data_IF_065681313370
#
_entry.id   IF_065681313370
#
_cell.length_a   1.000
_cell.length_b   1.000
_cell.length_c   1.000
_cell.angle_alpha   90.00
_cell.angle_beta   90.00
_cell.angle_gamma   90.00
#
_symmetry.space_group_name_H-M   'P 1'
#
loop_
_entity.id
_entity.type
_entity.pdbx_description
1 polymer ?
#
# COMPACT_ATOMS: atom_id res chain seq x y z
N UNK A 1 -21.10 -22.02 -24.57
CA UNK A 1 -22.00 -21.38 -23.17
C UNK A 1 -23.85 -20.71 -23.21
N UNK A 2 -24.51 -21.45 -22.56
CA UNK A 2 -25.76 -20.34 -23.37
C UNK A 2 -25.77 -19.42 -23.02
N UNK A 3 -25.95 -18.66 -24.00
CA UNK A 3 -26.78 -16.97 -24.20
C UNK A 3 -28.35 -16.74 -22.95
N UNK A 4 -28.38 -15.36 -22.36
CA UNK A 4 -29.48 -14.83 -22.13
C UNK A 4 -30.65 -15.08 -23.16
N UNK A 5 -30.63 -14.90 -24.02
CA UNK A 5 -31.56 -15.00 -24.58
C UNK A 5 -32.20 -16.78 -25.26
N UNK A 6 -30.94 -17.69 -25.17
CA UNK A 6 -31.37 -18.99 -25.09
C UNK A 6 -32.25 -19.86 -23.70
N UNK A 7 -31.61 -19.07 -22.18
CA UNK A 7 -32.53 -19.50 -20.83
C UNK A 7 -33.65 -18.67 -20.88
N UNK A 8 -34.09 -17.11 -21.84
CA UNK A 8 -35.28 -16.78 -21.74
C UNK A 8 -36.15 -17.75 -22.69
N UNK A 9 -35.37 -18.34 -23.82
CA UNK A 9 -36.23 -19.03 -24.92
C UNK A 9 -36.70 -20.25 -23.73
N UNK A 10 -35.49 -21.23 -22.85
CA UNK A 10 -36.02 -22.62 -22.67
C UNK A 10 -37.19 -22.05 -21.32
N UNK A 11 -36.78 -20.96 -20.62
CA UNK A 11 -37.62 -20.50 -19.70
C UNK A 11 -38.78 -20.20 -19.91
N UNK A 12 -39.47 -20.08 -20.89
CA UNK A 12 -40.63 -19.49 -22.19
C UNK A 12 -41.22 -17.72 -21.50
N UNK A 13 -39.53 -16.88 -21.16
CA UNK A 13 -39.75 -15.77 -20.83
C UNK A 13 -39.41 -15.12 -21.53
N UNK A 14 -39.01 -13.52 -21.21
CA UNK A 14 -38.10 -12.58 -21.87
C UNK A 14 -36.96 -12.41 -21.71
N UNK A 15 -35.95 -12.21 -22.24
CA UNK A 15 -34.93 -11.80 -22.16
C UNK A 15 -34.23 -10.39 -20.65
N UNK A 16 -35.40 -9.60 -20.80
CA UNK A 16 -35.39 -8.76 -19.68
C UNK A 16 -36.15 -9.40 -18.22
N UNK A 17 -37.02 -10.60 -18.49
CA UNK A 17 -37.53 -10.92 -17.08
C UNK A 17 -36.39 -11.71 -16.64
N UNK A 18 -35.33 -12.45 -17.82
CA UNK A 18 -34.25 -13.33 -17.55
C UNK A 18 -33.04 -12.50 -16.43
N UNK A 19 -33.54 -11.45 -16.65
CA UNK A 19 -31.87 -10.01 -16.42
C UNK A 19 -32.81 -9.75 -14.58
N UNK A 20 -33.81 -9.69 -14.45
CA UNK A 20 -34.49 -9.24 -13.50
C UNK A 20 -34.43 -10.29 -12.60
N UNK A 21 -34.62 -11.53 -13.23
CA UNK A 21 -34.51 -12.62 -11.61
C UNK A 21 -32.71 -12.56 -11.57
N UNK A 22 -32.36 -12.55 -12.00
CA UNK A 22 -30.62 -12.73 -12.05
C UNK A 22 -30.40 -11.23 -10.98
N UNK A 23 -30.91 -10.42 -11.26
CA UNK A 23 -30.40 -9.24 -10.60
C UNK A 23 -31.27 -8.65 -9.45
N UNK A 24 -32.10 -9.44 -9.25
CA UNK A 24 -33.19 -9.63 -7.88
C UNK A 24 -33.81 -7.52 -7.95
N UNK A 25 -33.99 -6.71 -9.45
CA UNK A 25 -34.36 -6.20 -9.31
C UNK A 25 -35.74 -5.46 -9.60
N UNK A 26 -36.75 -6.43 -9.16
CA UNK A 26 -38.35 -6.38 -9.39
C UNK A 26 -38.72 -7.76 -9.17
N UNK A 27 -40.10 -7.34 -9.03
CA UNK A 27 -41.46 -8.55 -8.44
C UNK A 27 -41.48 -9.41 -9.86
N UNK A 28 -40.58 -10.26 -9.86
CA UNK A 28 -41.22 -11.55 -10.52
C UNK A 28 -41.76 -12.66 -10.33
N UNK A 29 -43.16 -13.20 -10.68
CA UNK A 29 -43.72 -14.11 -10.46
C UNK A 29 -42.69 -15.57 -9.90
N UNK A 30 -43.15 -15.99 -8.60
CA UNK A 30 -42.15 -17.00 -8.51
C UNK A 30 -42.49 -17.98 -9.34
N UNK A 31 -43.07 -18.87 -9.97
CA UNK A 31 -43.18 -19.79 -10.48
C UNK A 31 -42.29 -19.15 -11.99
N UNK A 32 -42.34 -18.40 -12.60
CA UNK A 32 -41.34 -17.72 -13.30
C UNK A 32 -39.89 -17.76 -13.44
N UNK A 33 -39.82 -17.02 -11.77
CA UNK A 33 -38.27 -17.19 -11.31
C UNK A 33 -37.82 -18.87 -10.96
N UNK A 34 -38.47 -19.60 -10.18
CA UNK A 34 -38.42 -20.98 -10.48
C UNK A 34 -37.78 -21.34 -11.62
N UNK A 35 -38.49 -21.10 -12.45
CA UNK A 35 -38.48 -21.29 -14.48
C UNK A 35 -37.22 -21.04 -14.73
N UNK A 36 -36.95 -19.99 -14.61
CA UNK A 36 -35.65 -19.07 -14.81
C UNK A 36 -34.40 -19.79 -13.82
N UNK A 37 -34.32 -20.16 -13.15
CA UNK A 37 -33.33 -20.41 -11.63
C UNK A 37 -33.13 -21.88 -12.32
N UNK A 38 -34.45 -22.53 -12.61
CA UNK A 38 -33.90 -24.15 -13.18
C UNK A 38 -33.29 -24.40 -14.51
N UNK A 39 -33.46 -23.50 -15.45
CA UNK A 39 -33.02 -23.39 -16.84
C UNK A 39 -31.42 -22.73 -16.42
N UNK A 40 -31.22 -21.73 -15.90
CA UNK A 40 -29.70 -21.24 -15.44
C UNK A 40 -29.07 -22.38 -15.21
N UNK A 41 -29.40 -23.33 -13.78
CA UNK A 41 -28.63 -24.75 -13.58
C UNK A 41 -28.32 -25.65 -14.23
N UNK A 42 -29.35 -26.08 -15.18
CA UNK A 42 -29.47 -27.03 -16.36
C UNK A 42 -28.54 -26.85 -16.95
N UNK A 43 -28.55 -25.44 -17.21
CA UNK A 43 -27.40 -24.80 -18.90
C UNK A 43 -26.22 -24.32 -18.56
N UNK A 44 -25.88 -24.30 -17.29
CA UNK A 44 -24.76 -23.68 -16.72
C UNK A 44 -24.30 -22.16 -16.58
N UNK A 45 -25.57 -21.54 -17.45
CA UNK A 45 -25.62 -20.11 -17.91
C UNK A 45 -24.68 -19.42 -16.69
N UNK A 46 -23.78 -18.70 -17.14
CA UNK A 46 -23.44 -17.66 -16.50
C UNK A 46 -23.50 -15.98 -16.77
N UNK A 47 -24.04 -15.14 -16.03
CA UNK A 47 -23.77 -13.45 -16.55
C UNK A 47 -22.80 -13.64 -17.49
N UNK A 48 -22.43 -12.36 -17.94
CA UNK A 48 -21.38 -12.18 -18.69
C UNK A 48 -20.96 -10.58 -17.78
N UNK A 49 -20.58 -10.66 -16.82
CA UNK A 49 -20.17 -9.78 -15.86
C UNK A 49 -20.26 -8.40 -16.16
N UNK A 50 -19.17 -7.91 -17.35
CA UNK A 50 -18.89 -6.77 -18.43
C UNK A 50 -19.76 -6.45 -18.89
N UNK A 51 -20.97 -7.17 -19.35
CA UNK A 51 -22.34 -6.73 -19.44
C UNK A 51 -22.95 -6.40 -18.91
N UNK A 52 -22.98 -6.74 -17.91
CA UNK A 52 -23.77 -6.14 -16.90
C UNK A 52 -23.24 -5.01 -16.08
N UNK A 53 -21.54 -4.92 -15.55
CA UNK A 53 -20.69 -3.63 -15.46
C UNK A 53 -21.41 -2.66 -16.76
N UNK A 54 -21.46 -2.54 -17.78
CA UNK A 54 -21.85 -1.57 -18.64
C UNK A 54 -23.51 -1.16 -18.45
N UNK A 55 -24.54 -1.86 -18.14
CA UNK A 55 -25.77 -1.78 -17.61
C UNK A 55 -25.74 -0.98 -16.22
N UNK A 56 -24.92 -1.25 -15.52
CA UNK A 56 -24.65 -0.75 -14.05
C UNK A 56 -23.66 0.59 -14.13
N UNK A 57 -23.25 0.64 -14.83
CA UNK A 57 -22.34 1.62 -14.61
C UNK A 57 -20.97 1.43 -13.67
N UNK A 58 -20.84 0.14 -13.13
CA UNK A 58 -20.15 -0.20 -11.94
C UNK A 58 -19.44 -1.87 -12.20
N UNK A 59 -18.10 -1.98 -12.12
CA UNK A 59 -18.00 -3.56 -12.62
C UNK A 59 -17.83 -4.28 -11.20
N UNK A 60 -18.02 -3.44 -10.21
CA UNK A 60 -17.49 -3.79 -8.79
C UNK A 60 -15.70 -4.37 -8.38
N UNK A 61 -15.24 -3.67 -9.53
CA UNK A 61 -13.83 -3.68 -9.23
C UNK A 61 -13.07 -2.72 -9.04
N UNK A 62 -12.24 -2.61 -7.82
CA UNK A 62 -11.14 -1.86 -7.68
C UNK A 62 -9.51 -2.02 -7.84
N UNK A 63 -9.14 -1.05 -8.90
CA UNK A 63 -7.88 -1.29 -9.16
C UNK A 63 -6.69 -1.08 -8.17
N UNK A 64 -5.80 -1.55 -8.27
CA UNK A 64 -4.04 -1.44 -6.84
C UNK A 64 -3.34 -1.44 -7.77
N UNK A 65 -2.39 -0.51 -7.77
CA UNK A 65 -0.96 -0.18 -8.36
C UNK A 65 -0.19 -0.19 -7.59
N UNK A 66 0.73 -1.12 -6.97
CA UNK A 66 2.04 -0.94 -6.09
C UNK A 66 3.28 -1.17 -6.72
N UNK A 67 4.37 -0.19 -6.15
CA UNK A 67 5.78 -0.32 -6.76
C UNK A 67 6.39 -1.92 -6.90
N UNK A 68 5.86 -2.88 -5.73
CA UNK A 68 6.68 -4.06 -5.27
C UNK A 68 5.89 -4.96 -4.83
N UNK A 69 5.64 -6.03 -5.25
CA UNK A 69 4.88 -7.01 -4.17
C UNK A 69 5.51 -7.48 -3.68
N UNK A 70 7.10 -7.75 -3.86
CA UNK A 70 8.09 -8.24 -3.01
C UNK A 70 8.19 -7.59 -1.57
N UNK A 71 8.15 -6.53 -1.51
CA UNK A 71 8.20 -5.50 -0.30
C UNK A 71 6.75 -5.75 0.34
N UNK A 72 7.15 -6.15 1.36
CA UNK A 72 5.50 -7.05 2.72
C UNK A 72 4.88 -5.71 3.08
N UNK A 73 5.51 -4.00 2.98
CA UNK A 73 4.56 -3.29 3.15
C UNK A 73 3.37 -3.29 2.19
N UNK A 74 3.50 -3.50 1.07
CA UNK A 74 2.91 -3.25 -0.11
C UNK A 74 1.90 -5.33 -0.30
N UNK A 75 2.40 -5.99 0.27
CA UNK A 75 1.47 -6.75 0.24
C UNK A 75 0.43 -6.83 1.23
N UNK A 76 0.99 -6.42 2.29
CA UNK A 76 0.00 -6.23 3.88
C UNK A 76 -0.95 -5.05 3.18
N UNK A 77 -0.43 -4.23 2.84
CA UNK A 77 -1.69 -2.74 1.96
C UNK A 77 -2.26 -3.31 1.40
N UNK A 78 -2.14 -4.14 0.53
CA UNK A 78 -2.85 -4.81 -0.62
C UNK A 78 -4.26 -5.54 0.01
N UNK A 79 -3.25 -6.71 0.80
CA UNK A 79 -4.39 -7.52 1.79
C UNK A 79 -5.20 -6.64 2.34
N UNK A 80 -4.92 -5.61 3.06
CA UNK A 80 -5.87 -4.70 3.76
C UNK A 80 -7.14 -4.35 3.09
N UNK A 81 -6.92 -3.81 1.64
CA UNK A 81 -7.65 -3.35 0.74
C UNK A 81 -8.63 -4.06 0.60
N UNK A 82 -8.01 -5.59 0.21
CA UNK A 82 -9.08 -6.70 -0.37
C UNK A 82 -9.83 -6.77 1.01
N UNK A 83 -9.35 -7.42 1.42
CA UNK A 83 -10.56 -7.48 2.66
C UNK A 83 -11.74 -6.40 2.69
N UNK A 84 -11.04 -4.99 3.07
CA UNK A 84 -12.72 -4.33 3.13
C UNK A 84 -13.23 -3.87 1.88
N UNK A 85 -12.50 -4.42 0.58
CA UNK A 85 -13.41 -4.41 -0.47
C UNK A 85 -14.39 -5.13 -0.81
N UNK A 86 -14.14 -6.97 -0.12
CA UNK A 86 -14.48 -7.88 -0.17
C UNK A 86 -15.95 -7.90 0.61
N UNK A 87 -15.66 -7.39 2.02
CA UNK A 87 -16.42 -6.84 2.82
C UNK A 87 -17.84 -6.16 2.25
N UNK A 88 -17.40 -5.12 1.63
CA UNK A 88 -18.11 -4.15 0.95
C UNK A 88 -18.93 -4.47 -0.86
N UNK A 89 -18.51 -6.24 -1.15
CA UNK A 89 -18.82 -6.60 -2.25
C UNK A 89 -18.34 -6.54 -3.44
N UNK A 90 -17.13 -5.49 -3.59
CA UNK A 90 -15.96 -5.26 -3.85
C UNK A 90 -14.89 -6.58 -4.53
N UNK A 91 -14.54 -6.25 -5.56
CA UNK A 91 -13.09 -7.54 -5.84
C UNK A 91 -11.89 -6.60 -6.33
N UNK A 92 -10.62 -6.94 -5.97
CA UNK A 92 -9.52 -6.49 -6.39
C UNK A 92 -8.97 -6.66 -7.27
N UNK A 93 -7.89 -5.61 -8.06
CA UNK A 93 -6.93 -6.63 -9.60
C UNK A 93 -6.45 -5.81 -8.86
N UNK A 94 -5.12 -6.37 -8.37
CA UNK A 94 -3.60 -5.92 -8.04
C UNK A 94 -2.55 -6.05 -9.29
N UNK A 95 -2.23 -4.75 -9.75
CA UNK A 95 -0.87 -4.51 -10.31
C UNK A 95 0.25 -4.61 -9.90
N UNK A 96 1.01 -4.87 -10.36
CA UNK A 96 2.85 -4.71 -9.74
C UNK A 96 3.84 -3.70 -11.07
N UNK A 97 4.06 -2.67 -10.62
CA UNK A 97 4.48 -1.48 -11.57
C UNK A 97 5.89 -1.48 -11.67
N UNK A 98 6.27 -2.13 -10.68
CA UNK A 98 8.02 -2.10 -10.45
C UNK A 98 8.39 -0.85 -10.54
N UNK A 99 7.97 0.37 -9.98
CA UNK A 99 8.73 1.82 -10.18
C UNK A 99 8.42 2.21 -11.80
N UNK A 100 7.74 0.75 -12.83
CA UNK A 100 8.19 1.51 -14.22
C UNK A 100 6.18 2.71 -14.88
N UNK A 101 7.11 3.52 -14.88
CA UNK A 101 5.76 5.00 -15.49
C UNK A 101 4.79 4.03 -16.47
N UNK A 102 6.05 3.45 -17.77
CA UNK A 102 4.64 2.25 -18.69
C UNK A 102 3.82 1.59 -18.38
N UNK A 103 4.35 0.86 -17.62
CA UNK A 103 3.53 -0.19 -16.73
C UNK A 103 2.60 0.48 -15.96
N UNK A 104 2.68 1.95 -15.24
CA UNK A 104 1.35 2.34 -14.92
C UNK A 104 0.34 2.76 -15.38
N UNK A 105 0.72 3.44 -16.61
CA UNK A 105 0.12 3.55 -17.73
C UNK A 105 -0.66 2.74 -18.35
N UNK A 106 -0.01 1.66 -18.56
CA UNK A 106 -0.52 0.35 -19.17
C UNK A 106 -2.04 -0.25 -18.26
N UNK A 107 -1.68 -0.16 -17.19
CA UNK A 107 -2.24 -0.44 -16.02
C UNK A 107 -3.57 -0.27 -15.81
N UNK A 108 -3.71 1.86 -16.08
CA UNK A 108 -4.50 2.18 -15.80
C UNK A 108 -5.50 2.58 -16.84
N UNK A 109 -4.87 2.40 -17.91
CA UNK A 109 -5.70 2.16 -19.42
C UNK A 109 -6.32 0.53 -19.34
N UNK A 110 -5.68 -0.24 -19.10
CA UNK A 110 -6.45 -1.23 -18.58
C UNK A 110 -7.75 -1.70 -17.73
N UNK A 111 -7.10 -0.79 -16.67
CA UNK A 111 -8.23 -0.42 -15.54
C UNK A 111 -9.64 -0.03 -16.25
N UNK A 112 -9.60 1.09 -17.02
CA UNK A 112 -10.83 1.68 -17.63
C UNK A 112 -11.52 1.20 -18.38
N UNK A 113 -10.30 0.10 -19.36
CA UNK A 113 -11.39 -0.48 -20.22
C UNK A 113 -12.26 -1.59 -19.30
N UNK A 114 -11.62 -2.13 -18.10
CA UNK A 114 -12.64 -3.13 -17.28
C UNK A 114 -13.47 -2.44 -16.56
N UNK A 115 -13.76 -1.11 -17.11
CA UNK A 115 -14.57 0.23 -15.84
C UNK A 115 -14.80 0.02 -14.50
N UNK A 116 -13.35 -0.20 -14.03
CA UNK A 116 -12.86 0.16 -12.78
C UNK A 116 -13.60 0.59 -12.17
N UNK A 117 -14.32 0.77 -10.92
CA UNK A 117 -15.12 1.69 -9.92
C UNK A 117 -14.04 2.55 -9.47
N UNK A 118 -12.76 2.24 -9.39
CA UNK A 118 -12.17 3.07 -8.71
C UNK A 118 -10.26 2.50 -8.63
N UNK A 119 -9.49 3.59 -8.49
CA UNK A 119 -7.99 3.17 -8.15
C UNK A 119 -7.47 3.67 -7.31
N UNK A 120 -6.59 2.65 -6.52
CA UNK A 120 -5.82 2.91 -5.39
C UNK A 120 -4.36 2.80 -5.63
N UNK A 121 -3.45 3.68 -6.03
CA UNK A 121 -2.29 3.44 -6.05
C UNK A 121 -0.82 4.38 -5.53
N UNK A 122 -0.15 3.65 -5.90
CA UNK A 122 1.29 4.05 -4.66
C UNK A 122 2.24 4.34 -5.97
N UNK A 123 2.87 5.72 -6.27
CA UNK A 123 3.12 6.11 -7.18
C UNK A 123 4.03 7.41 -6.96
N UNK A 124 5.62 7.69 -7.57
CA UNK A 124 6.14 8.74 -7.66
C UNK A 124 6.15 9.95 -8.73
N UNK A 125 5.44 8.92 -9.92
CA UNK A 125 5.35 9.81 -11.11
C UNK A 125 4.46 10.81 -10.95
N UNK A 126 4.84 12.27 -11.70
CA UNK A 126 4.11 13.61 -11.78
C UNK A 126 3.59 13.25 -13.04
N UNK A 127 3.82 12.94 -14.37
CA UNK A 127 3.33 12.43 -15.45
C UNK A 127 2.18 11.19 -15.05
N UNK A 128 2.48 10.03 -14.63
CA UNK A 128 1.57 9.57 -14.63
C UNK A 128 -0.17 10.11 -13.42
N UNK A 129 0.47 10.81 -12.36
CA UNK A 129 -0.70 11.38 -12.02
C UNK A 129 -1.68 12.64 -12.99
N UNK A 130 -0.68 13.28 -13.79
CA UNK A 130 -1.12 13.55 -14.90
C UNK A 130 -2.26 12.99 -15.66
N UNK A 131 -1.85 12.21 -16.17
CA UNK A 131 -3.10 11.13 -16.83
C UNK A 131 -3.89 10.65 -16.43
N UNK A 132 -4.04 10.93 -15.13
CA UNK A 132 -5.36 10.48 -14.08
C UNK A 132 -6.27 11.28 -13.99
N UNK A 133 -6.42 12.99 -14.24
CA UNK A 133 -6.94 14.12 -14.22
C UNK A 133 -8.68 13.40 -15.03
N UNK A 134 -8.43 13.41 -16.54
CA UNK A 134 -9.31 12.39 -16.84
C UNK A 134 -9.82 11.16 -16.97
N UNK A 135 -9.39 10.48 -16.17
CA UNK A 135 -9.96 9.25 -15.75
C UNK A 135 -11.27 8.73 -15.31
N UNK A 136 -12.66 8.74 -15.85
CA UNK A 136 -13.36 8.45 -15.65
C UNK A 136 -14.06 7.89 -14.07
N UNK A 137 -13.11 7.78 -13.16
CA UNK A 137 -13.37 6.89 -12.07
C UNK A 137 -11.78 7.86 -10.59
N UNK A 138 -12.66 7.69 -9.29
CA UNK A 138 -11.88 8.35 -8.48
C UNK A 138 -10.67 7.51 -8.16
N UNK A 139 -9.95 8.21 -8.05
CA UNK A 139 -8.37 7.78 -7.34
C UNK A 139 -7.62 8.13 -5.84
N UNK A 140 -7.41 7.35 -5.18
CA UNK A 140 -6.38 7.15 -4.31
C UNK A 140 -5.03 7.27 -4.04
N UNK A 141 -4.00 7.99 -3.73
CA UNK A 141 -3.20 7.89 -3.43
C UNK A 141 -2.71 7.26 -2.32
N UNK A 142 -1.50 6.52 -2.29
CA UNK A 142 -1.28 5.97 -0.45
C UNK A 142 0.09 5.83 -0.62
N UNK A 143 0.72 6.06 0.96
CA UNK A 143 1.74 6.62 1.03
C UNK A 143 2.71 7.72 0.19
N UNK A 144 2.46 8.22 -0.64
CA UNK A 144 3.24 9.06 -1.34
C UNK A 144 2.39 10.23 -1.79
N UNK A 145 2.51 11.17 -1.37
CA UNK A 145 2.13 12.82 -1.83
C UNK A 145 3.30 13.48 -3.06
N UNK A 146 2.21 13.84 -3.83
CA UNK A 146 2.84 14.71 -4.88
C UNK A 146 1.71 15.90 -4.88
N UNK A 147 2.87 17.08 -5.48
CA UNK A 147 2.82 18.19 -5.34
C UNK A 147 1.11 18.63 -6.02
N UNK A 148 0.03 19.13 -5.24
CA UNK A 148 -1.13 19.76 -6.50
C UNK A 148 -1.69 19.30 -6.77
N UNK A 149 -3.22 18.34 -7.09
CA UNK A 149 -4.15 17.81 -7.91
C UNK A 149 -5.27 17.86 -6.94
N UNK A 150 -5.83 18.76 -7.06
CA UNK A 150 -7.36 19.62 -6.34
C UNK A 150 -8.72 17.80 -6.20
N UNK A 151 -8.16 16.94 -7.23
CA UNK A 151 -9.22 16.12 -6.84
C UNK A 151 -9.02 14.22 -6.60
N UNK A 152 -7.71 14.31 -6.35
CA UNK A 152 -7.25 12.79 -5.91
C UNK A 152 -7.20 13.07 -4.62
N UNK A 153 -7.84 11.57 -3.81
CA UNK A 153 -7.45 11.89 -2.39
C UNK A 153 -5.77 10.78 -1.64
N UNK A 154 -5.58 11.41 -0.90
CA UNK A 154 -4.14 11.13 -0.17
C UNK A 154 -4.79 10.08 0.74
N UNK A 155 -3.90 8.82 1.07
CA UNK A 155 -3.94 8.57 2.74
C UNK A 155 -2.67 8.27 2.91
N UNK A 156 -1.83 8.85 4.05
CA UNK A 156 -0.28 8.34 4.39
C UNK A 156 -0.14 8.67 5.87
N UNK A 157 1.25 8.29 6.52
CA UNK A 157 1.69 7.91 7.49
C UNK A 157 2.46 9.84 7.59
N UNK A 158 2.21 9.56 8.69
CA UNK A 158 3.39 10.94 9.79
C UNK A 158 4.59 10.62 9.22
N UNK A 159 4.79 10.70 8.19
CA UNK A 159 6.32 10.19 8.27
C UNK A 159 7.26 10.91 8.88
N UNK A 160 7.51 12.19 8.86
CA UNK A 160 8.13 12.96 9.49
C UNK A 160 8.08 13.10 11.14
N UNK A 161 6.90 12.66 11.72
CA UNK A 161 7.11 12.62 12.70
C UNK A 161 7.69 11.14 13.28
N UNK A 162 7.69 10.09 12.11
CA UNK A 162 8.33 9.01 12.28
C UNK A 162 9.69 8.97 12.38
N UNK A 163 10.08 9.98 11.63
CA UNK A 163 11.97 10.56 11.27
C UNK A 163 11.88 10.82 12.32
N UNK A 164 11.67 12.05 13.57
CA UNK A 164 11.69 12.65 14.47
C UNK A 164 11.71 10.89 15.71
N UNK A 165 10.62 10.55 15.45
CA UNK A 165 10.36 9.52 16.75
C UNK A 165 11.67 8.41 16.66
N UNK A 166 12.51 8.10 15.31
CA UNK A 166 13.24 7.26 15.26
C UNK A 166 14.54 7.36 15.84
N UNK A 167 14.86 8.58 15.45
CA UNK A 167 15.85 9.16 16.06
C UNK A 167 16.14 9.44 17.29
N UNK A 168 15.08 10.03 17.94
CA UNK A 168 15.06 10.47 19.17
C UNK A 168 15.17 9.35 20.21
N UNK A 169 14.61 8.37 19.38
CA UNK A 169 14.83 7.04 20.19
C UNK A 169 16.02 6.26 20.85
N UNK A 170 16.81 6.57 19.28
CA UNK A 170 18.19 6.07 19.62
C UNK A 170 19.23 6.99 20.13
N UNK A 171 18.74 8.23 20.27
CA UNK A 171 19.82 9.05 21.61
C UNK A 171 19.01 8.71 22.49
N UNK A 172 17.99 8.83 23.14
CA UNK A 172 17.77 8.09 24.35
C UNK A 172 18.05 6.77 24.54
N UNK A 173 18.36 6.14 24.01
CA UNK A 173 19.67 4.81 23.94
C UNK A 173 20.71 5.01 24.32
N UNK A 174 21.20 6.29 24.17
CA UNK A 174 22.69 6.68 24.22
C UNK A 174 23.54 6.47 22.91
N UNK A 175 22.91 6.39 21.97
CA UNK A 175 23.75 6.47 20.34
C UNK A 175 23.90 7.82 20.11
N UNK A 176 25.28 8.17 19.89
CA UNK A 176 26.06 9.00 19.75
C UNK A 176 26.24 9.79 18.01
N UNK A 177 26.16 8.49 17.29
CA UNK A 177 26.90 8.69 15.96
C UNK A 177 26.08 7.69 14.95
N UNK A 178 24.60 8.52 14.94
CA UNK A 178 23.75 7.91 14.58
C UNK A 178 23.77 8.04 12.50
N UNK A 179 23.79 6.99 12.12
CA UNK A 179 23.58 7.27 10.54
C UNK A 179 22.51 7.04 10.30
N UNK A 180 21.95 7.84 9.31
CA UNK A 180 20.66 7.44 8.59
C UNK A 180 20.87 6.47 7.27
N UNK A 181 19.93 5.50 7.15
CA UNK A 181 19.93 5.14 5.78
C UNK A 181 18.86 5.75 4.62
N UNK A 182 18.98 7.01 4.12
CA UNK A 182 18.33 7.56 3.46
C UNK A 182 17.51 7.49 2.42
N UNK A 183 16.49 7.31 2.30
CA UNK A 183 15.48 6.68 0.81
C UNK A 183 15.73 7.82 -0.13
N UNK A 184 15.22 6.93 -1.04
CA UNK A 184 14.83 7.93 -2.31
C UNK A 184 14.23 9.53 -2.11
N UNK A 185 15.20 10.53 -2.65
CA UNK A 185 14.67 11.78 -2.01
C UNK A 185 13.27 12.14 -3.15
N UNK A 186 13.11 11.56 -4.08
CA UNK A 186 12.11 11.91 -4.91
C UNK A 186 11.15 11.03 -4.31
N UNK A 187 10.85 10.66 -3.37
CA UNK A 187 9.34 9.74 -3.25
C UNK A 187 9.41 10.64 -1.87
N UNK A 188 7.94 11.28 -1.40
CA UNK A 188 7.65 12.12 -0.40
C UNK A 188 7.56 11.59 1.02
N UNK A 189 7.31 10.21 1.75
CA UNK A 189 7.48 9.83 2.33
C UNK A 189 9.00 9.17 2.88
N UNK A 190 10.11 8.95 1.82
CA UNK A 190 11.47 8.97 2.24
C UNK A 190 12.20 10.34 2.51
N UNK A 191 11.77 11.39 2.04
CA UNK A 191 11.81 12.93 2.25
C UNK A 191 11.48 13.36 3.20
N UNK A 192 10.42 13.03 3.76
CA UNK A 192 9.53 13.45 5.67
C UNK A 192 10.34 12.85 6.52
N UNK A 193 10.55 11.31 6.43
CA UNK A 193 11.38 10.76 7.46
C UNK A 193 13.00 11.36 7.29
N UNK A 194 13.51 11.46 6.25
CA UNK A 194 14.79 12.36 6.49
C UNK A 194 14.62 13.37 7.18
N UNK A 195 13.92 14.47 6.35
CA UNK A 195 13.68 15.81 7.05
C UNK A 195 12.92 15.76 9.05
N UNK A 196 12.75 14.62 9.19
CA UNK A 196 12.62 14.73 10.66
C UNK A 196 13.63 14.10 11.10
N UNK A 197 14.67 13.43 10.76
CA UNK A 197 16.06 12.87 11.34
C UNK A 197 17.21 14.24 11.38
N UNK A 198 16.93 15.21 10.25
CA UNK A 198 17.88 16.12 10.32
C UNK A 198 17.26 17.27 11.72
N UNK A 199 16.02 17.58 11.67
CA UNK A 199 15.55 18.14 12.40
C UNK A 199 15.88 17.82 14.15
N UNK A 200 15.90 16.81 13.92
CA UNK A 200 15.99 15.97 15.62
C UNK A 200 17.76 16.03 15.97
N UNK A 201 18.78 15.84 15.05
CA UNK A 201 19.58 16.03 14.84
C UNK A 201 20.39 17.43 15.05
N UNK A 202 19.79 18.43 14.81
CA UNK A 202 19.85 19.90 14.82
C UNK A 202 19.58 20.34 16.41
N UNK A 203 18.05 19.68 17.02
CA UNK A 203 18.13 19.85 17.77
C UNK A 203 18.85 19.12 18.98
N UNK A 204 19.14 18.51 19.11
CA UNK A 204 20.64 18.08 19.85
C UNK A 204 21.80 18.28 19.65
N UNK A 205 22.25 19.38 18.98
CA UNK A 205 23.56 18.97 18.26
C UNK A 205 24.28 17.68 17.60
N UNK A 206 23.93 16.82 17.29
CA UNK A 206 24.10 15.66 16.74
C UNK A 206 24.75 15.77 15.28
N UNK A 207 25.93 14.96 14.75
CA UNK A 207 26.28 15.42 13.52
C UNK A 207 25.21 14.56 12.49
N UNK A 208 24.83 15.17 11.64
CA UNK A 208 24.07 14.68 10.59
C UNK A 208 24.95 13.68 10.02
N UNK A 209 24.92 12.65 9.35
CA UNK A 209 25.64 11.53 8.88
C UNK A 209 24.26 10.44 8.03
N UNK A 210 24.69 10.50 7.21
CA UNK A 210 23.91 9.93 6.20
C UNK A 210 24.77 8.50 5.08
N UNK A 211 23.97 7.91 4.48
CA UNK A 211 23.93 6.58 3.28
C UNK A 211 22.64 6.78 2.10
N UNK A 212 23.11 7.51 1.08
CA UNK A 212 21.58 7.10 0.39
C UNK A 212 21.63 5.57 -0.03
N UNK A 213 20.04 4.86 0.57
CA UNK A 213 19.89 3.63 0.06
C UNK A 213 18.46 4.05 -0.16
N UNK A 214 18.20 2.12 -1.00
CA UNK A 214 16.91 2.26 -1.74
C UNK A 214 15.66 1.40 -0.30
N UNK A 215 15.02 0.84 -0.87
CA UNK A 215 14.18 0.41 -0.04
C UNK A 215 13.88 -1.45 0.03
N UNK A 216 14.82 -1.91 -1.69
CA UNK A 216 15.14 -3.44 -1.19
C UNK A 216 16.49 -3.73 -0.52
N UNK A 217 15.92 -5.18 -0.06
CA UNK A 217 17.12 -5.67 1.08
C UNK A 217 17.96 -5.97 0.23
N UNK A 218 18.11 -6.34 -0.90
CA UNK A 218 19.96 -6.29 -1.67
C UNK A 218 20.78 -4.66 -1.54
N UNK A 219 20.15 -3.72 -2.10
CA UNK A 219 20.39 -2.47 -1.84
C UNK A 219 21.11 -2.40 -0.38
N UNK A 220 20.08 -2.98 0.75
CA UNK A 220 20.29 -3.12 2.12
C UNK A 220 21.61 -3.89 2.36
N UNK A 221 21.95 -4.62 1.89
CA UNK A 221 23.12 -5.42 1.87
C UNK A 221 24.14 -4.78 1.92
N UNK A 222 24.31 -3.96 0.32
CA UNK A 222 25.48 -3.37 0.04
C UNK A 222 25.65 -2.12 0.32
N UNK A 223 24.75 -1.32 1.03
CA UNK A 223 24.77 0.08 1.53
C UNK A 223 25.24 -0.41 3.35
N UNK A 224 25.08 -1.26 3.70
CA UNK A 224 25.10 -1.87 5.51
C UNK A 224 26.44 -1.91 4.90
N UNK A 225 27.29 -2.66 4.28
CA UNK A 225 28.95 -2.09 3.51
C UNK A 225 29.40 -0.84 3.72
N UNK A 226 28.91 -0.22 3.00
CA UNK A 226 29.43 0.97 2.46
C UNK A 226 29.09 1.89 3.87
N UNK A 227 28.09 1.54 4.68
CA UNK A 227 28.11 2.43 5.84
C UNK A 227 29.03 2.37 6.67
N UNK A 228 29.34 1.01 7.27
CA UNK A 228 30.09 0.73 8.10
C UNK A 228 31.93 1.36 8.17
N UNK A 229 32.12 1.03 6.50
CA UNK A 229 33.58 1.44 6.04
C UNK A 229 33.36 2.48 5.99
N UNK A 230 32.62 3.95 5.91
CA UNK A 230 32.26 5.08 5.99
C UNK A 230 32.15 5.91 7.18
N UNK A 231 31.29 5.08 8.36
CA UNK A 231 31.31 5.44 9.71
C UNK A 231 31.40 4.37 10.41
N UNK A 232 32.95 4.66 10.93
CA UNK A 232 33.49 3.28 11.44
C UNK A 232 32.69 2.94 13.23
N UNK A 233 32.70 4.55 13.24
CA UNK A 233 32.39 4.92 15.25
C UNK A 233 31.02 4.35 15.22
N UNK A 234 29.90 4.55 14.10
CA UNK A 234 28.77 4.01 14.48
C UNK A 234 28.42 3.09 15.18
N UNK A 235 27.41 3.88 15.87
CA UNK A 235 27.00 2.88 17.49
C UNK A 235 25.24 2.87 17.23
N UNK A 236 24.23 4.18 16.32
CA UNK A 236 22.83 3.80 15.71
C UNK A 236 23.06 3.89 14.54
N UNK A 237 21.91 3.29 13.91
CA UNK A 237 21.43 3.08 12.77
C UNK A 237 19.79 3.38 12.39
N UNK A 238 19.33 4.54 11.75
CA UNK A 238 18.04 4.09 10.98
C UNK A 238 18.09 3.73 9.84
N UNK A 239 17.07 2.63 9.67
CA UNK A 239 17.14 1.79 8.18
C UNK A 239 15.68 2.39 7.42
N UNK A 240 15.93 3.22 5.92
CA UNK A 240 14.95 3.59 5.10
C UNK A 240 13.38 2.53 5.61
N UNK A 241 13.68 1.19 6.36
CA UNK A 241 12.55 0.44 6.80
C UNK A 241 12.83 -0.75 6.51
N UNK A 242 12.36 -1.55 7.09
CA UNK A 242 12.25 -2.68 8.15
C UNK A 242 13.09 -3.59 6.81
N UNK A 243 12.70 -3.95 5.60
CA UNK A 243 13.68 -4.93 4.91
C UNK A 243 15.18 -4.45 5.11
N UNK A 244 15.36 -3.06 4.83
CA UNK A 244 16.75 -2.78 4.75
C UNK A 244 17.56 -2.98 6.23
N UNK A 245 16.53 -2.78 7.36
CA UNK A 245 16.71 -2.64 8.94
C UNK A 245 17.49 -4.55 8.84
N UNK A 246 16.48 -5.56 8.50
CA UNK A 246 17.09 -6.70 8.39
C UNK A 246 17.87 -7.12 7.32
N UNK A 247 18.84 -6.23 6.52
CA UNK A 247 20.24 -6.23 5.80
C UNK A 247 21.05 -6.15 6.20
N UNK A 248 21.03 -4.80 7.14
CA UNK A 248 21.84 -4.15 8.13
C UNK A 248 21.99 -5.53 8.97
N UNK A 249 20.81 -5.59 9.78
CA UNK A 249 21.20 -6.72 11.09
C UNK A 249 22.01 -7.67 10.73
N UNK A 250 21.92 -8.44 9.24
CA UNK A 250 22.77 -9.84 8.75
C UNK A 250 24.28 -9.66 8.45
N UNK A 251 24.04 -8.13 7.60
CA UNK A 251 25.39 -8.00 7.18
C UNK A 251 26.30 -8.04 8.65
N UNK A 252 25.74 -6.69 9.84
CA UNK A 252 26.56 -6.59 10.67
C UNK A 252 26.95 -7.66 11.73
N UNK A 253 26.19 -8.93 11.90
CA UNK A 253 26.51 -9.98 12.53
C UNK A 253 27.87 -10.61 12.01
N UNK A 254 26.90 -10.89 10.42
CA UNK A 254 28.32 -11.36 9.70
C UNK A 254 29.28 -11.05 9.86
N UNK A 255 29.75 -9.66 9.97
CA UNK A 255 30.99 -9.07 10.52
C UNK A 255 31.69 -9.02 12.04
N UNK A 256 30.29 -9.36 12.64
CA UNK A 256 30.84 -9.98 14.24
C UNK A 256 30.50 -8.75 15.10
N UNK A 257 29.68 -8.03 14.51
CA UNK A 257 29.10 -6.78 15.47
C UNK A 257 28.09 -7.51 16.28
N UNK A 258 27.82 -7.25 17.38
CA UNK A 258 26.64 -7.47 18.66
C UNK A 258 25.64 -6.61 18.33
N UNK A 259 24.46 -7.00 18.25
CA UNK A 259 23.18 -6.01 18.21
C UNK A 259 22.17 -6.53 19.73
N UNK A 260 21.63 -5.42 20.15
CA UNK A 260 22.26 -4.08 20.18
C UNK A 260 23.71 -3.30 20.65
N UNK A 261 24.15 -4.06 21.31
CA UNK A 261 25.43 -3.85 22.31
C UNK A 261 26.11 -3.17 21.52
N UNK A 262 26.66 -2.97 20.01
CA UNK A 262 27.84 -3.05 19.66
C UNK A 262 27.51 -1.68 18.94
N UNK A 263 25.96 -2.14 18.21
CA UNK A 263 25.35 -0.93 17.17
C UNK A 263 23.73 -1.30 16.83
N UNK A 264 23.16 -0.14 17.46
CA UNK A 264 21.48 -0.30 17.69
C UNK A 264 20.82 -0.51 16.07
N UNK A 265 19.78 -0.96 15.78
CA UNK A 265 19.23 -0.39 14.68
C UNK A 265 17.92 -0.36 14.63
N UNK A 266 17.37 0.60 13.85
CA UNK A 266 16.21 0.82 14.07
C UNK A 266 15.12 1.08 12.88
N UNK A 267 14.24 0.39 12.29
CA UNK A 267 13.73 0.03 11.01
C UNK A 267 12.47 0.95 11.09
N UNK A 268 11.28 0.71 9.47
CA UNK A 268 10.52 1.35 9.77
C UNK A 268 9.11 0.36 8.82
N UNK A 269 7.63 0.92 9.44
CA UNK A 269 7.11 0.11 8.70
C UNK A 269 5.66 -0.84 9.61
N UNK A 270 6.97 -1.68 10.23
CA UNK A 270 6.66 -2.22 11.17
C UNK A 270 5.53 -4.03 10.69
N UNK A 271 6.79 -4.24 9.36
CA UNK A 271 5.94 -5.43 8.82
C UNK A 271 6.24 -6.44 9.48
N UNK A 272 5.38 -7.56 9.37
CA UNK A 272 5.74 -9.19 10.16
C UNK A 272 6.61 -9.45 10.04
N UNK A 273 7.99 -9.22 8.87
CA UNK A 273 8.94 -10.09 9.08
C UNK A 273 10.09 -9.44 10.08
N UNK A 274 9.71 -7.78 10.53
CA UNK A 274 10.29 -7.68 11.87
C UNK A 274 10.54 -8.07 13.14
N UNK A 275 9.07 -9.14 13.56
CA UNK A 275 9.55 -10.08 14.82
C UNK A 275 10.07 -11.07 14.35
N UNK A 276 10.51 -11.55 12.98
CA UNK A 276 10.75 -13.21 13.08
C UNK A 276 12.04 -13.42 13.32
N UNK A 277 12.61 -12.25 13.70
CA UNK A 277 13.88 -12.55 13.77
C UNK A 277 14.50 -12.53 15.11
N UNK A 278 16.01 -12.63 15.80
CA UNK A 278 16.20 -12.91 16.99
C UNK A 278 17.77 -11.95 16.93
N UNK A 279 18.40 -11.23 17.64
CA UNK A 279 17.05 -10.25 18.14
C UNK A 279 15.48 -9.60 17.31
N UNK A 280 14.58 -9.28 17.55
CA UNK A 280 13.77 -8.99 16.80
C UNK A 280 13.80 -7.22 16.37
N UNK A 281 13.02 -6.61 15.49
CA UNK A 281 13.69 -5.16 15.09
C UNK A 281 12.55 -4.38 15.68
N UNK A 282 13.24 -3.50 16.55
CA UNK A 282 12.62 -2.09 17.19
C UNK A 282 12.35 -1.21 15.66
N UNK A 283 11.37 -0.48 15.49
CA UNK A 283 10.41 -0.19 14.17
C UNK A 283 9.72 0.68 14.27
N UNK A 284 9.38 2.11 13.61
CA UNK A 284 8.09 2.90 13.31
C UNK A 284 7.20 2.11 12.81
N UNK A 285 6.08 1.74 13.64
CA UNK A 285 4.78 1.52 12.94
C UNK A 285 4.33 2.06 12.07
N UNK A 286 4.03 1.92 10.55
CA UNK A 286 2.79 2.47 10.05
C UNK A 286 1.41 1.67 10.34
N UNK A 287 0.70 2.18 10.70
CA UNK A 287 -0.80 1.69 10.62
C UNK A 287 -1.59 0.69 9.17
N UNK A 288 -0.52 -0.08 8.73
CA UNK A 288 -0.73 -0.33 7.51
C UNK A 288 -2.24 -0.81 6.67
N UNK A 289 -3.31 -1.43 7.98
CA UNK A 289 -4.35 -1.76 7.69
C UNK A 289 -5.15 -0.84 7.64
N UNK A 290 -5.24 0.04 8.70
CA UNK A 290 -5.86 1.36 8.78
C UNK A 290 -6.20 2.18 7.49
N UNK A 291 -4.75 2.27 6.62
CA UNK A 291 -4.29 3.10 5.42
C UNK A 291 -5.24 2.15 4.46
N UNK A 292 -5.15 0.78 4.44
CA UNK A 292 -5.71 0.08 3.08
C UNK A 292 -7.51 0.07 3.40
N UNK A 293 -8.09 0.23 4.54
CA UNK A 293 -9.25 0.38 4.89
C UNK A 293 -9.73 1.63 4.22
N UNK A 294 -8.67 2.77 4.81
CA UNK A 294 -9.06 4.14 4.55
C UNK A 294 -9.50 4.35 2.95
N UNK A 295 -8.52 4.25 2.65
CA UNK A 295 -7.99 4.26 0.57
C UNK A 295 -9.82 3.66 0.09
N UNK A 296 -9.79 2.37 0.66
CA UNK A 296 -11.00 1.38 0.12
C UNK A 296 -12.48 2.45 0.19
N UNK A 297 -12.76 2.60 1.70
CA UNK A 297 -13.59 3.31 1.85
C UNK A 297 -13.43 4.95 1.04
N UNK A 298 -12.90 5.52 0.95
CA UNK A 298 -12.69 6.46 -0.37
C UNK A 298 -13.59 6.71 -1.35
N UNK A 299 -12.89 5.24 -1.83
CA UNK A 299 -13.31 4.58 -3.43
C UNK A 299 -15.39 4.26 -3.12
N UNK A 300 -14.92 3.75 -2.20
CA UNK A 300 -17.10 4.01 -2.13
C UNK A 300 -17.89 4.40 -1.94
N UNK A 301 -17.41 5.43 -0.93
CA UNK A 301 -17.79 6.66 -0.58
C UNK A 301 -17.99 7.92 -1.99
N UNK A 302 -17.18 7.75 -2.31
CA UNK A 302 -17.46 8.29 -3.82
C UNK A 302 -18.34 7.68 -4.79
N UNK A 303 -17.81 6.71 -4.88
CA UNK A 303 -19.09 5.95 -5.34
C UNK A 303 -20.62 6.03 -5.51
N UNK A 304 -20.82 6.06 -4.13
CA UNK A 304 -21.75 6.36 -3.16
C UNK A 304 -22.42 7.58 -3.43
N UNK A 305 -21.87 8.64 -3.59
CA UNK A 305 -22.21 9.90 -4.21
C UNK A 305 -21.82 11.32 -2.66
N UNK A 306 -20.68 10.51 -1.51
CA UNK A 306 -20.56 10.82 -0.79
C UNK A 306 -19.62 12.00 -0.67
N UNK A 307 -19.21 13.10 -0.01
CA UNK A 307 -18.27 13.76 0.17
C UNK A 307 -17.20 12.90 1.11
N UNK A 308 -16.06 13.01 0.13
CA UNK A 308 -14.81 12.37 0.67
C UNK A 308 -13.90 13.43 1.36
N UNK A 309 -13.32 12.87 2.11
CA UNK A 309 -12.24 13.97 2.74
C UNK A 309 -10.56 13.36 1.90
N UNK A 310 -9.90 14.31 1.52
CA UNK A 310 -9.15 14.13 0.51
C UNK A 310 -7.93 14.17 1.00
N UNK A 311 -7.32 14.84 2.45
CA UNK A 311 -6.19 14.68 2.89
C UNK A 311 -6.31 13.44 4.03
N UNK A 312 -5.80 12.25 4.23
CA UNK A 312 -5.88 11.44 5.45
C UNK A 312 -4.11 11.28 6.21
N UNK A 313 -3.98 11.88 7.02
CA UNK A 313 -2.12 11.64 7.55
C UNK A 313 -2.91 10.63 8.97
N UNK A 314 -1.97 9.46 8.87
CA UNK A 314 -1.87 8.68 10.05
C UNK A 314 -0.91 8.70 11.13
N UNK A 315 -1.21 8.66 12.35
CA UNK A 315 0.00 8.95 13.32
C UNK A 315 0.68 7.51 13.05
N UNK A 316 1.77 7.45 13.45
CA UNK A 316 2.77 6.73 13.79
C UNK A 316 3.24 6.06 15.15
N UNK A 317 3.87 5.02 15.45
CA UNK A 317 4.36 4.81 17.08
C UNK A 317 5.56 3.92 16.58
N UNK A 318 5.64 4.52 18.04
CA UNK A 318 7.54 3.34 18.16
C UNK A 318 6.87 2.16 18.38
N UNK A 319 7.88 1.00 17.91
CA UNK A 319 7.64 -0.54 18.45
C UNK A 319 9.18 -1.01 19.24
N UNK A 320 9.31 -0.79 20.04
CA UNK A 320 10.19 -0.91 20.84
C UNK A 320 10.55 -2.66 21.19
N UNK A 321 11.77 -3.40 20.01
CA UNK A 321 12.20 -4.30 20.18
C UNK A 321 13.59 -4.52 21.13
N UNK A 322 14.37 -5.42 20.37
CA UNK A 322 15.43 -5.93 21.23
C UNK A 322 16.54 -5.21 19.98
N UNK A 323 16.50 -5.12 19.15
CA UNK A 323 17.61 -4.55 18.33
C UNK A 323 17.92 -3.12 18.84
N UNK A 324 17.35 -2.61 19.73
CA UNK A 324 17.58 -1.38 20.57
C UNK A 324 17.82 -1.48 22.16
N UNK A 325 18.29 -0.91 22.55
CA UNK A 325 18.48 -0.77 24.16
C UNK A 325 18.61 0.20 25.25
N UNK A 326 18.08 0.81 25.73
CA UNK A 326 17.71 1.33 26.58
C UNK A 326 18.79 1.58 27.77
N UNK A 327 19.83 2.76 28.05
CA UNK A 327 20.95 2.58 28.89
C UNK A 327 20.01 2.96 30.34
N UNK A 328 19.93 1.58 31.18
CA UNK A 328 19.40 2.02 32.59
C UNK A 328 20.17 3.09 33.35
#
# INVERSE_FOLDING_TARGET
MASIREVAKLAGVSPATVSRVINGTANVDDEKKQRVLKVINETGFRPNELARALFKQSSKIIGVIVPNIENPFFSELAKAIEEEAYENGYKMLLCNSNNNEEKELMNIHMLNQLKADGLIMVTDSNNTIKNLEDNGFPVVLVDRKLSKINEIAIVESDNYSGGKIATKHLIECGCKNIVCMKGPQNISSARQRYLGYQDICKEYGIKEQYIECGYSYDIGLIKAEELITKYPDVDGIIASNDMVAISVYKTLTQKGYNIPEDIQIIGFDNIKFSCLFTPEITTVAQPITKIGKKATQIIIQYRDGHNIERENIFDVELIERQTTKRKG
#
